data_IF_715007787101
#
_entry.id   IF_715007787101
#
_cell.length_a   1.000
_cell.length_b   1.000
_cell.length_c   1.000
_cell.angle_alpha   90.00
_cell.angle_beta   90.00
_cell.angle_gamma   90.00
#
_symmetry.space_group_name_H-M   'P 1'
#
loop_
_entity.id
_entity.type
_entity.pdbx_description
1 polymer ?
#
# COMPACT_ATOMS: atom_id res chain seq x y z
N UNK A 1 -70.64 -38.47 -7.07
CA UNK A 1 -69.84 -36.96 -7.58
C UNK A 1 -68.83 -36.34 -6.61
N UNK A 2 -69.72 -36.25 -5.18
CA UNK A 2 -68.85 -35.49 -4.49
C UNK A 2 -67.47 -35.59 -4.06
N UNK A 3 -67.12 -37.07 -3.88
CA UNK A 3 -65.39 -37.86 -3.27
C UNK A 3 -64.10 -37.34 -4.46
N UNK A 4 -64.85 -37.45 -5.46
CA UNK A 4 -64.22 -37.62 -6.73
C UNK A 4 -63.50 -35.90 -6.60
N UNK A 5 -64.66 -35.02 -6.50
CA UNK A 5 -63.59 -33.43 -6.17
C UNK A 5 -63.31 -32.57 -4.95
N UNK A 6 -63.65 -33.80 -3.63
CA UNK A 6 -62.80 -33.79 -2.77
C UNK A 6 -61.01 -33.99 -2.74
N UNK A 7 -60.90 -35.00 -3.56
CA UNK A 7 -59.64 -34.99 -4.05
C UNK A 7 -58.88 -34.59 -4.92
N UNK A 8 -59.44 -34.20 -5.60
CA UNK A 8 -59.08 -33.12 -6.92
C UNK A 8 -58.17 -31.88 -5.54
N UNK A 9 -59.12 -31.48 -4.79
CA UNK A 9 -59.12 -29.83 -4.34
C UNK A 9 -58.15 -30.66 -2.95
N UNK A 10 -57.54 -31.37 -2.98
CA UNK A 10 -56.56 -31.78 -1.32
C UNK A 10 -55.43 -31.76 -2.49
N UNK A 11 -55.51 -32.73 -3.46
CA UNK A 11 -54.31 -32.62 -4.47
C UNK A 11 -53.59 -30.81 -4.54
N UNK A 12 -54.57 -30.69 -5.08
CA UNK A 12 -54.29 -29.18 -5.51
C UNK A 12 -53.95 -28.00 -4.23
N UNK A 13 -54.32 -28.02 -3.33
CA UNK A 13 -53.64 -28.10 -1.70
C UNK A 13 -53.04 -28.10 -1.29
N UNK A 14 -52.39 -29.38 -2.01
CA UNK A 14 -50.64 -30.04 -1.49
C UNK A 14 -49.36 -29.37 -2.25
N UNK A 15 -50.29 -29.51 -3.65
CA UNK A 15 -49.29 -28.66 -4.77
C UNK A 15 -49.17 -27.45 -4.53
N UNK A 16 -50.04 -26.50 -3.94
CA UNK A 16 -49.34 -25.10 -3.99
C UNK A 16 -49.26 -24.86 -3.03
N UNK A 17 -48.73 -25.16 -1.29
CA UNK A 17 -48.34 -25.24 -0.41
C UNK A 17 -46.71 -25.76 -1.14
N UNK A 18 -46.75 -27.16 -1.61
CA UNK A 18 -45.32 -27.04 -1.81
C UNK A 18 -44.35 -25.85 -2.98
N UNK A 19 -45.37 -25.66 -3.48
CA UNK A 19 -44.87 -24.38 -4.89
C UNK A 19 -44.66 -22.92 -3.79
N UNK A 20 -45.15 -22.73 -3.05
CA UNK A 20 -44.94 -21.72 -2.09
C UNK A 20 -43.81 -21.74 -1.33
N UNK A 21 -43.23 -23.34 -1.15
CA UNK A 21 -42.01 -23.43 0.10
C UNK A 21 -41.07 -23.17 -0.82
N UNK A 22 -41.26 -24.18 -2.21
CA UNK A 22 -40.07 -24.16 -2.82
C UNK A 22 -39.84 -22.41 -3.23
N UNK A 23 -40.51 -21.35 -3.02
CA UNK A 23 -40.50 -20.27 -3.69
C UNK A 23 -39.50 -19.69 -2.76
N UNK A 24 -39.99 -19.73 -1.25
CA UNK A 24 -39.79 -18.86 0.03
C UNK A 24 -38.17 -19.61 0.44
N UNK A 25 -38.30 -20.71 -0.21
CA UNK A 25 -36.45 -21.34 -0.01
C UNK A 25 -35.32 -20.58 -1.16
N UNK A 26 -36.12 -20.50 -2.58
CA UNK A 26 -35.44 -19.85 -3.28
C UNK A 26 -35.21 -18.02 -2.88
N UNK A 27 -36.63 -17.25 -2.31
CA UNK A 27 -36.30 -15.77 -1.92
C UNK A 27 -35.50 -15.66 -0.81
N UNK A 28 -35.31 -16.65 -0.12
CA UNK A 28 -34.56 -16.73 1.44
C UNK A 28 -33.42 -17.07 1.26
N UNK A 29 -32.87 -17.46 0.05
CA UNK A 29 -31.36 -17.24 0.08
C UNK A 29 -30.97 -15.97 0.53
N UNK A 30 -30.08 -15.57 1.38
CA UNK A 30 -29.16 -14.20 1.32
C UNK A 30 -28.60 -14.16 0.43
N UNK A 31 -28.28 -13.13 -0.28
CA UNK A 31 -27.65 -12.20 -1.44
C UNK A 31 -26.30 -13.44 -0.80
N UNK A 32 -25.37 -13.88 -1.81
CA UNK A 32 -24.33 -14.27 -1.41
C UNK A 32 -23.95 -13.07 -1.99
N UNK A 33 -23.05 -11.83 -0.99
CA UNK A 33 -22.19 -11.23 -1.47
C UNK A 33 -21.10 -11.84 -1.96
N UNK A 34 -20.51 -12.52 -3.06
CA UNK A 34 -19.51 -12.92 -3.32
C UNK A 34 -18.50 -11.17 -3.17
N UNK A 35 -18.34 -11.01 -1.75
CA UNK A 35 -16.98 -9.91 -1.36
C UNK A 35 -15.85 -10.95 -2.50
N UNK A 36 -15.79 -11.00 -3.64
CA UNK A 36 -14.85 -11.11 -4.43
C UNK A 36 -13.85 -10.43 -3.41
N UNK A 37 -13.05 -10.78 -2.31
CA UNK A 37 -11.73 -10.47 -1.98
C UNK A 37 -11.06 -10.58 -3.68
N UNK A 38 -10.19 -9.21 -3.91
CA UNK A 38 -9.41 -9.22 -4.47
C UNK A 38 -8.46 -9.27 -3.29
N UNK A 39 -8.10 -10.22 -3.08
CA UNK A 39 -6.94 -10.28 -2.71
C UNK A 39 -5.55 -9.29 -3.04
N UNK A 40 -6.24 -8.04 -2.96
CA UNK A 40 -5.11 -7.19 -3.52
C UNK A 40 -3.82 -7.82 -2.60
N UNK A 41 -2.91 -8.13 -3.56
CA UNK A 41 -1.58 -8.82 -2.82
C UNK A 41 -0.89 -7.43 -2.45
N UNK A 42 -1.09 -7.27 -0.84
CA UNK A 42 0.20 -6.26 -0.86
C UNK A 42 1.25 -6.36 -0.53
N UNK A 43 1.83 -5.28 -0.54
CA UNK A 43 3.44 -5.15 -0.82
C UNK A 43 3.83 -4.16 0.21
N UNK A 44 5.03 -4.49 1.04
CA UNK A 44 5.04 -3.02 2.33
C UNK A 44 6.09 -2.48 1.10
N UNK A 45 5.92 -0.83 1.09
CA UNK A 45 6.76 -0.13 0.76
C UNK A 45 7.40 0.58 1.61
N UNK A 46 8.46 0.88 1.86
CA UNK A 46 9.30 2.18 2.22
C UNK A 46 9.05 3.42 2.39
N UNK A 47 8.57 3.91 3.41
CA UNK A 47 8.14 5.42 3.56
C UNK A 47 8.37 6.08 4.72
N UNK A 48 8.34 7.59 4.67
CA UNK A 48 8.85 8.56 5.57
C UNK A 48 7.81 8.66 6.52
N UNK A 49 8.54 8.52 8.19
CA UNK A 49 7.56 8.46 8.82
C UNK A 49 6.87 10.32 9.39
N UNK A 50 7.86 10.92 8.92
CA UNK A 50 7.88 12.29 9.03
C UNK A 50 8.82 13.40 7.95
N UNK A 51 8.74 14.62 8.01
CA UNK A 51 8.50 14.87 7.02
C UNK A 51 10.67 15.05 7.39
N UNK A 52 11.65 14.69 5.91
CA UNK A 52 12.78 14.48 6.31
C UNK A 52 13.50 16.01 5.38
N UNK A 53 14.32 16.95 6.19
CA UNK A 53 14.60 18.35 5.19
C UNK A 53 15.51 17.76 4.37
N UNK A 54 15.71 18.59 3.58
CA UNK A 54 17.11 18.47 2.54
C UNK A 54 18.57 18.74 3.25
N UNK A 55 20.04 17.16 3.41
CA UNK A 55 20.98 17.51 3.88
C UNK A 55 20.18 17.11 5.26
N UNK A 56 18.89 16.43 5.91
CA UNK A 56 19.01 15.50 7.01
C UNK A 56 19.77 14.13 6.89
N UNK A 57 20.52 13.85 8.28
CA UNK A 57 21.00 12.62 8.22
C UNK A 57 19.90 11.54 8.77
N UNK A 58 19.23 10.49 8.08
CA UNK A 58 18.06 9.57 7.67
C UNK A 58 18.17 8.66 8.73
N UNK A 59 17.73 8.48 10.43
CA UNK A 59 17.69 7.44 10.84
C UNK A 59 16.72 6.36 10.60
N UNK A 60 16.74 5.12 11.33
CA UNK A 60 15.45 4.04 10.97
C UNK A 60 14.36 4.94 11.85
N UNK A 61 14.45 5.37 12.65
CA UNK A 61 12.83 6.08 13.34
C UNK A 61 11.90 6.89 12.37
N UNK A 62 12.65 7.33 11.40
CA UNK A 62 11.69 8.55 10.26
C UNK A 62 11.64 7.29 9.35
N UNK A 63 11.46 6.14 9.18
CA UNK A 63 11.30 5.12 8.71
C UNK A 63 9.83 4.39 9.21
N UNK A 64 9.07 3.91 8.08
CA UNK A 64 7.69 2.58 8.22
C UNK A 64 7.73 2.23 7.17
N UNK A 65 7.37 0.80 6.93
CA UNK A 65 6.75 -0.02 6.44
C UNK A 65 5.01 0.03 6.16
N UNK A 66 5.04 0.70 4.91
CA UNK A 66 3.44 0.70 4.87
C UNK A 66 2.46 0.10 3.74
N UNK A 67 1.50 -0.19 3.60
CA UNK A 67 1.10 -1.76 2.73
C UNK A 67 0.61 -0.69 1.99
N UNK A 68 0.83 -1.05 0.77
CA UNK A 68 0.28 -0.54 -0.50
C UNK A 68 -0.58 -1.96 -1.18
N UNK A 69 -1.35 -1.49 -2.64
CA UNK A 69 -1.57 -2.41 -2.99
C UNK A 69 -0.39 -2.69 -4.76
N UNK A 70 -0.30 -4.14 -4.72
CA UNK A 70 1.23 -4.21 -5.22
C UNK A 70 1.03 -3.61 -7.14
N UNK A 71 -0.14 -3.58 -7.49
CA UNK A 71 -0.29 -3.10 -8.29
C UNK A 71 -0.04 -1.45 -8.91
N UNK A 72 0.08 -0.74 -7.77
CA UNK A 72 0.59 0.95 -7.71
C UNK A 72 1.81 1.02 -6.87
N UNK A 73 2.35 -0.26 -6.07
CA UNK A 73 3.63 -0.53 -5.07
C UNK A 73 5.05 0.02 -6.46
N UNK A 74 4.76 -0.40 -7.63
CA UNK A 74 5.93 -0.69 -8.41
C UNK A 74 6.19 -0.02 -9.46
N UNK A 75 6.64 1.61 -8.77
CA UNK A 75 7.11 2.48 -9.60
C UNK A 75 8.43 1.66 -9.92
N UNK A 76 9.35 2.08 -10.76
CA UNK A 76 10.98 2.36 -10.60
C UNK A 76 11.47 2.82 -9.38
N UNK A 77 12.27 2.47 -8.50
CA UNK A 77 13.14 2.85 -7.47
C UNK A 77 12.31 2.85 -6.21
N UNK A 78 11.17 2.26 -6.47
CA UNK A 78 10.50 1.96 -4.27
C UNK A 78 11.45 1.08 -3.72
N UNK A 79 11.46 1.25 -2.99
CA UNK A 79 12.11 0.23 -1.74
C UNK A 79 10.93 -0.80 -1.46
N UNK A 80 11.17 -1.61 -1.72
CA UNK A 80 10.00 -2.54 -0.98
C UNK A 80 10.62 -3.54 0.03
N UNK A 81 9.55 -4.17 0.56
CA UNK A 81 10.44 -5.27 1.74
C UNK A 81 10.53 -7.10 1.14
N UNK A 82 10.01 -7.08 0.11
CA UNK A 82 10.47 -8.19 -1.21
C UNK A 82 12.06 -8.11 -1.69
N UNK A 83 12.10 -6.96 -1.94
CA UNK A 83 13.53 -6.94 -2.68
C UNK A 83 14.27 -6.22 -1.62
N UNK A 84 13.94 -5.56 -1.10
CA UNK A 84 15.26 -5.12 0.23
C UNK A 84 14.43 -5.16 2.00
N UNK A 85 14.26 -6.55 2.45
CA UNK A 85 14.02 -6.41 3.62
C UNK A 85 14.95 -5.42 4.90
N UNK A 86 15.88 -5.38 4.93
CA UNK A 86 16.92 -4.73 5.46
C UNK A 86 16.69 -3.23 4.93
N UNK A 87 16.31 -2.69 4.56
CA UNK A 87 16.06 -1.17 3.82
C UNK A 87 16.56 0.00 4.73
N UNK A 88 15.41 0.02 6.11
CA UNK A 88 15.48 0.94 6.93
C UNK A 88 17.09 0.86 7.87
N UNK A 89 18.00 -0.48 8.04
CA UNK A 89 19.16 -0.29 8.38
C UNK A 89 20.02 0.01 7.58
N UNK A 90 20.08 -0.33 5.89
CA UNK A 90 20.55 0.16 4.54
C UNK A 90 20.50 1.73 4.52
N UNK A 91 19.41 2.39 4.44
CA UNK A 91 19.07 3.90 4.69
C UNK A 91 19.42 4.59 5.78
N UNK A 92 19.99 4.23 7.10
CA UNK A 92 19.97 4.56 8.15
C UNK A 92 21.39 5.21 7.97
N UNK A 93 21.91 6.39 8.49
CA UNK A 93 23.06 7.08 8.03
C UNK A 93 22.86 7.72 6.89
N UNK A 94 22.14 7.94 5.77
CA UNK A 94 21.90 8.42 4.62
C UNK A 94 21.85 9.68 4.72
N UNK A 95 22.05 10.53 3.67
CA UNK A 95 21.76 11.77 3.51
C UNK A 95 20.90 12.32 2.77
N UNK A 96 19.64 12.87 3.60
CA UNK A 96 18.46 13.59 2.10
C UNK A 96 18.86 14.63 1.11
N UNK A 97 18.95 14.39 0.23
CA UNK A 97 19.18 15.60 -1.31
C UNK A 97 18.52 15.88 -1.47
N UNK A 98 16.95 15.86 -1.25
CA UNK A 98 16.02 16.30 -1.41
C UNK A 98 15.32 15.92 -0.04
N UNK A 99 13.99 17.02 -0.13
CA UNK A 99 13.39 16.68 0.94
C UNK A 99 12.14 16.01 0.34
N UNK A 100 11.96 15.13 1.54
CA UNK A 100 10.78 14.23 1.61
C UNK A 100 9.88 14.35 2.41
N UNK A 101 8.48 14.29 1.52
CA UNK A 101 7.29 14.70 3.00
C UNK A 101 6.92 13.44 3.66
N UNK A 102 6.70 13.59 4.86
CA UNK A 102 5.65 12.47 5.53
C UNK A 102 4.87 11.43 4.75
N UNK A 103 4.85 9.98 4.52
CA UNK A 103 4.33 9.62 3.91
C UNK A 103 4.51 9.18 2.28
N UNK A 104 5.98 9.76 1.78
CA UNK A 104 5.83 9.80 0.56
C UNK A 104 6.92 8.44 0.15
N UNK A 105 7.29 7.55 -0.44
CA UNK A 105 8.13 6.35 -0.81
C UNK A 105 9.30 6.81 -0.60
N UNK A 106 10.46 6.07 0.01
CA UNK A 106 11.57 6.39 0.00
C UNK A 106 12.09 5.83 -1.45
N UNK A 107 12.95 6.65 -2.18
CA UNK A 107 13.86 6.26 -2.91
C UNK A 107 15.32 6.17 -2.93
N UNK A 108 16.25 5.22 -3.48
CA UNK A 108 17.46 5.83 -3.45
C UNK A 108 17.93 6.25 -4.55
N UNK A 109 17.36 7.26 -4.91
CA UNK A 109 17.76 8.75 -6.20
C UNK A 109 17.78 10.58 -5.10
N UNK A 110 16.76 10.00 -3.73
CA UNK A 110 16.80 10.92 -2.93
C UNK A 110 17.58 10.79 -1.95
N UNK A 111 18.06 9.33 -1.43
CA UNK A 111 19.37 8.89 -0.47
C UNK A 111 20.54 8.94 -0.57
N UNK A 112 21.77 9.64 0.08
CA UNK A 112 22.95 9.09 -0.30
C UNK A 112 23.76 9.00 0.78
N UNK A 113 24.22 7.80 0.72
CA UNK A 113 25.17 7.30 1.55
C UNK A 113 26.24 8.15 2.17
N UNK A 114 26.44 7.93 3.43
CA UNK A 114 27.15 9.16 4.01
C UNK A 114 28.75 8.53 3.57
N UNK A 115 29.67 8.88 3.41
CA UNK A 115 30.78 8.77 2.49
C UNK A 115 31.08 8.69 1.54
N UNK A 116 29.83 8.63 0.69
CA UNK A 116 30.49 8.78 -1.19
C UNK A 116 30.30 10.16 -1.53
N UNK A 117 31.29 10.93 -0.83
CA UNK A 117 31.03 11.96 -1.64
C UNK A 117 30.84 13.29 -0.97
N UNK A 118 31.56 13.45 0.39
CA UNK A 118 30.99 14.82 1.24
C UNK A 118 29.60 15.39 1.22
N UNK A 119 28.84 16.00 2.15
CA UNK A 119 27.50 16.16 1.83
C UNK A 119 27.57 17.78 1.14
N UNK A 120 28.41 17.79 0.88
CA UNK A 120 28.49 19.35 -0.20
C UNK A 120 28.15 18.78 -1.74
N UNK A 121 29.35 17.74 -1.92
CA UNK A 121 28.56 17.00 -3.58
C UNK A 121 27.62 16.37 -3.52
N UNK A 122 26.57 15.85 -2.43
CA UNK A 122 25.36 15.37 -2.81
C UNK A 122 24.43 16.45 -2.86
N UNK A 123 25.08 18.06 -2.53
CA UNK A 123 23.77 19.04 -3.12
C UNK A 123 24.03 19.25 -3.79
N UNK A 124 25.01 19.72 -4.50
CA UNK A 124 25.40 20.52 -5.74
C UNK A 124 25.29 19.76 -7.08
N UNK A 125 24.37 20.92 -8.09
CA UNK A 125 23.91 20.12 -9.08
C UNK A 125 25.43 20.01 -10.02
N UNK A 126 25.02 19.47 -11.21
CA UNK A 126 26.28 19.04 -11.96
C UNK A 126 26.83 20.07 -12.85
N UNK A 127 28.12 20.21 -13.11
CA UNK A 127 29.09 21.19 -13.06
C UNK A 127 28.86 22.52 -12.12
N UNK A 128 28.69 22.41 -10.70
CA UNK A 128 29.18 23.32 -9.58
C UNK A 128 30.09 22.71 -9.15
N UNK A 129 30.94 23.68 -8.42
CA UNK A 129 31.81 23.63 -7.74
C UNK A 129 31.99 24.23 -6.29
N UNK A 130 32.12 23.56 -5.51
CA UNK A 130 32.60 24.37 -3.70
C UNK A 130 33.50 24.83 -4.07
N UNK A 131 33.90 26.00 -3.82
CA UNK A 131 35.07 27.14 -3.31
C UNK A 131 35.13 27.51 -2.18
N UNK A 132 35.90 26.91 -0.92
CA UNK A 132 36.42 27.64 0.33
C UNK A 132 37.25 28.82 0.48
N UNK A 133 36.78 30.01 1.12
CA UNK A 133 37.66 31.18 0.53
C UNK A 133 37.91 31.26 2.36
N UNK A 134 38.84 31.72 2.29
CA UNK A 134 39.42 32.28 4.21
C UNK A 134 38.95 33.89 4.02
N UNK A 135 37.89 33.43 5.40
CA UNK A 135 37.12 34.76 5.46
C UNK A 135 38.75 35.44 6.91
N UNK A 136 38.88 36.68 6.46
CA UNK A 136 39.79 37.17 7.30
C UNK A 136 38.93 37.87 8.59
N UNK A 137 38.89 37.69 9.86
CA UNK A 137 38.44 38.22 10.94
C UNK A 137 39.49 39.16 11.28
N UNK A 138 38.53 40.33 11.30
CA UNK A 138 39.19 41.74 11.61
C UNK A 138 39.14 41.87 12.98
#
# INVERSE_FOLDING_TARGET
MKRAQLIGISIAAVAGILAVVMVQGMVNKPPVIVEKEHTIKATQVLTARVDIGLGQVATENLFRWQEWPSDSAVGPGFVTDKISPGAMSQFSGSIARAPIMAGEPITSAKLIKAGQGGILAAILPAGMRAISTKIKEE
#
